data_IF_620087617509
#
_entry.id   IF_620087617509
#
_cell.length_a   1.000
_cell.length_b   1.000
_cell.length_c   1.000
_cell.angle_alpha   90.00
_cell.angle_beta   90.00
_cell.angle_gamma   90.00
#
_symmetry.space_group_name_H-M   'P 1'
#
loop_
_entity.id
_entity.type
_entity.pdbx_description
1 polymer ?
#
# COMPACT_ATOMS: atom_id res chain seq x y z
N UNK A 1 40.38 21.40 2.10
CA UNK A 1 39.24 21.87 1.48
C UNK A 1 37.70 21.30 1.65
N UNK A 2 37.27 22.52 2.41
CA UNK A 2 35.78 22.46 3.08
C UNK A 2 34.82 22.09 2.12
N UNK A 3 34.20 20.52 2.17
CA UNK A 3 33.06 20.53 0.99
C UNK A 3 31.48 21.27 1.45
N UNK A 4 31.18 22.24 0.85
CA UNK A 4 30.12 22.80 1.40
C UNK A 4 29.21 22.17 1.03
N UNK A 5 28.62 21.60 2.67
CA UNK A 5 26.97 20.27 1.76
C UNK A 5 26.10 21.12 2.02
N UNK A 6 24.81 21.53 1.53
CA UNK A 6 23.52 21.54 1.65
C UNK A 6 22.53 20.47 2.97
N UNK A 7 22.84 20.78 3.93
CA UNK A 7 21.98 20.02 4.79
C UNK A 7 20.26 20.26 4.52
N UNK A 8 20.14 20.95 3.42
CA UNK A 8 18.50 20.89 3.47
C UNK A 8 18.16 20.06 1.94
N UNK A 9 19.06 19.50 1.34
CA UNK A 9 19.37 18.48 0.53
C UNK A 9 19.16 17.13 1.34
N UNK A 10 20.19 17.04 2.32
CA UNK A 10 20.22 15.93 2.86
C UNK A 10 19.49 15.46 3.79
N UNK A 11 18.54 16.60 4.30
CA UNK A 11 17.51 16.31 5.42
C UNK A 11 16.23 15.88 4.50
N UNK A 12 16.21 16.04 3.21
CA UNK A 12 15.10 15.99 2.09
C UNK A 12 15.14 14.27 1.77
N UNK A 13 16.66 13.94 0.96
CA UNK A 13 16.90 12.68 1.08
C UNK A 13 16.81 11.83 2.27
N UNK A 14 17.18 11.66 3.59
CA UNK A 14 16.61 10.99 4.63
C UNK A 14 14.90 11.20 4.52
N UNK A 15 14.42 12.20 4.51
CA UNK A 15 13.24 12.09 4.34
C UNK A 15 12.27 10.97 3.63
N UNK A 16 13.21 11.00 2.48
CA UNK A 16 12.49 9.93 0.92
C UNK A 16 13.34 8.45 1.11
N UNK A 17 14.78 8.40 1.88
CA UNK A 17 15.15 6.99 2.48
C UNK A 17 14.26 6.32 3.50
N UNK A 18 13.49 7.05 4.55
CA UNK A 18 12.66 7.15 5.53
C UNK A 18 11.30 6.25 5.18
N UNK A 19 10.78 6.75 4.08
CA UNK A 19 9.93 6.51 3.44
C UNK A 19 9.73 4.88 2.23
N UNK A 20 10.67 5.25 1.75
CA UNK A 20 11.25 3.95 0.89
C UNK A 20 11.44 2.62 1.93
N UNK A 21 12.24 2.91 3.36
CA UNK A 21 12.26 1.73 3.72
C UNK A 21 10.83 1.26 4.42
N UNK A 22 10.14 2.30 4.82
CA UNK A 22 8.91 1.80 5.32
C UNK A 22 7.49 1.15 4.32
N UNK A 23 8.16 1.77 3.51
CA UNK A 23 7.17 1.03 1.79
C UNK A 23 8.07 -0.15 1.59
N UNK A 24 9.25 -1.05 1.53
CA UNK A 24 10.30 -2.14 1.08
C UNK A 24 9.70 -2.65 2.86
N UNK A 25 9.29 -2.19 3.74
CA UNK A 25 8.63 -3.36 5.24
C UNK A 25 7.08 -3.31 4.84
N UNK A 26 6.44 -2.76 4.09
CA UNK A 26 4.76 -3.10 3.76
C UNK A 26 4.85 -3.68 2.83
N UNK A 27 5.75 -3.65 1.84
CA UNK A 27 6.09 -4.52 0.74
C UNK A 27 6.21 -6.31 1.36
N UNK A 28 7.27 -6.10 2.13
CA UNK A 28 7.74 -7.41 2.60
C UNK A 28 6.55 -8.24 4.07
N UNK A 29 6.18 -7.27 4.39
CA UNK A 29 4.91 -7.80 5.56
C UNK A 29 3.64 -8.19 4.76
N UNK A 30 3.16 -7.08 3.68
CA UNK A 30 1.60 -7.53 3.26
C UNK A 30 1.52 -8.12 2.13
N UNK A 31 2.24 -8.25 1.25
CA UNK A 31 3.07 -9.14 0.11
C UNK A 31 2.07 -9.05 -1.36
N UNK A 32 0.91 -8.07 -0.88
CA UNK A 32 -0.12 -7.93 -1.51
C UNK A 32 -0.25 -6.45 -2.11
N UNK A 33 -0.05 -6.05 -3.14
CA UNK A 33 -0.10 -4.67 -3.59
C UNK A 33 -1.55 -4.38 -3.19
N UNK A 34 -1.92 -2.64 -3.20
CA UNK A 34 -2.94 -2.03 -2.88
C UNK A 34 -4.29 -2.55 -3.90
N UNK A 35 -3.79 -2.67 -5.51
CA UNK A 35 -4.29 -3.53 -6.42
C UNK A 35 -4.62 -4.47 -6.25
N UNK A 36 -3.95 -5.43 -6.26
CA UNK A 36 -4.32 -7.13 -5.64
C UNK A 36 -5.32 -6.92 -4.37
N UNK A 37 -5.31 -5.71 -3.40
CA UNK A 37 -6.19 -6.01 -2.34
C UNK A 37 -7.36 -5.15 -2.93
N UNK A 38 -7.81 -4.48 -3.56
CA UNK A 38 -8.82 -3.93 -4.09
C UNK A 38 -9.67 -4.62 -4.99
N UNK A 39 -8.89 -5.70 -5.94
CA UNK A 39 -9.43 -6.70 -6.63
C UNK A 39 -10.10 -7.63 -6.11
N UNK A 40 -9.65 -8.52 -5.07
CA UNK A 40 -9.66 -9.19 -3.83
C UNK A 40 -11.14 -8.56 -3.18
N UNK A 41 -10.98 -7.74 -2.40
CA UNK A 41 -12.29 -7.17 -2.02
C UNK A 41 -13.45 -6.57 -2.62
N UNK A 42 -13.25 -6.36 -4.37
CA UNK A 42 -14.12 -6.31 -5.05
C UNK A 42 -15.00 -7.19 -5.65
N UNK A 43 -13.83 -8.64 -5.62
CA UNK A 43 -14.65 -10.00 -5.45
C UNK A 43 -15.41 -10.80 -4.57
N UNK A 44 -15.27 -10.17 -3.61
CA UNK A 44 -15.57 -10.82 -1.97
C UNK A 44 -16.96 -9.73 -2.49
N UNK A 45 -17.12 -9.00 -2.49
CA UNK A 45 -18.07 -7.96 -2.57
C UNK A 45 -19.33 -8.79 -3.35
N UNK A 46 -18.67 -8.93 -5.12
CA UNK A 46 -19.54 -9.31 -6.00
C UNK A 46 -20.09 -11.06 -5.50
N UNK A 47 -18.72 -11.53 -4.86
CA UNK A 47 -19.60 -12.75 -4.17
C UNK A 47 -20.66 -12.69 -3.31
N UNK A 48 -20.70 -12.08 -2.08
CA UNK A 48 -21.38 -11.43 -1.37
C UNK A 48 -23.17 -11.25 -1.88
N UNK A 49 -22.85 -10.20 -2.25
CA UNK A 49 -23.82 -9.70 -3.57
C UNK A 49 -24.54 -10.93 -4.70
N UNK A 50 -23.66 -11.36 -4.96
CA UNK A 50 -24.72 -12.61 -5.93
C UNK A 50 -24.88 -14.05 -4.51
N UNK A 51 -24.19 -14.11 -3.91
CA UNK A 51 -25.48 -14.99 -2.69
C UNK A 51 -26.18 -14.50 -1.85
N UNK A 52 -26.99 -13.10 -1.69
CA UNK A 52 -27.79 -12.53 -1.26
C UNK A 52 -28.82 -12.03 -2.16
N UNK A 53 -28.58 -11.86 -3.40
CA UNK A 53 -29.71 -12.07 -4.90
C UNK A 53 -29.90 -13.45 -4.88
N UNK A 54 -29.09 -14.79 -4.64
CA UNK A 54 -29.86 -15.84 -4.35
C UNK A 54 -30.18 -16.20 -3.37
N UNK A 55 -30.46 -15.75 -2.10
CA UNK A 55 -31.31 -16.03 -1.14
C UNK A 55 -33.41 -15.28 -1.33
N UNK A 56 -33.89 -16.37 -1.28
CA UNK A 56 -34.82 -16.50 -1.30
C UNK A 56 -35.29 -15.79 0.36
N UNK A 57 -35.51 -14.36 0.15
CA UNK A 57 -36.25 -14.26 1.93
C UNK A 57 -37.67 -14.88 1.46
N UNK A 58 -37.50 -15.49 2.99
CA UNK A 58 -39.10 -16.33 3.77
C UNK A 58 -39.88 -15.18 4.47
#
# INVERSE_FOLDING_TARGET
MTKLINLRTIRKQRARDAERRVAQENCAKHGRSLAERKLTTARTVKSEAALDGHKLEE
#
